data_IF_555210954229
#
_entry.id   IF_555210954229
#
_cell.length_a   1.000
_cell.length_b   1.000
_cell.length_c   1.000
_cell.angle_alpha   90.00
_cell.angle_beta   90.00
_cell.angle_gamma   90.00
#
_symmetry.space_group_name_H-M   'P 1'
#
loop_
_entity.id
_entity.type
_entity.pdbx_description
1 polymer ?
#
# COMPACT_ATOMS: atom_id res chain seq x y z
N UNK A 1 -25.09 10.70 11.15
CA UNK A 1 -23.78 11.32 10.98
C UNK A 1 -22.66 10.55 10.99
N UNK A 2 -22.43 9.68 11.92
CA UNK A 2 -21.01 8.95 11.60
C UNK A 2 -20.74 8.01 10.33
N UNK A 3 -21.52 8.11 9.90
CA UNK A 3 -21.24 7.19 8.57
C UNK A 3 -21.03 8.01 7.52
N UNK A 4 -21.43 8.93 7.40
CA UNK A 4 -22.03 10.17 6.78
C UNK A 4 -20.37 10.97 6.50
N UNK A 5 -19.58 11.17 7.44
CA UNK A 5 -18.46 11.60 8.09
C UNK A 5 -16.94 10.66 7.76
N UNK A 6 -17.43 9.09 7.71
CA UNK A 6 -16.45 7.96 7.49
C UNK A 6 -16.41 8.15 5.93
N UNK A 7 -17.31 8.21 5.41
CA UNK A 7 -17.68 8.53 3.96
C UNK A 7 -16.88 9.53 2.83
N UNK A 8 -17.13 10.76 3.72
CA UNK A 8 -16.48 11.92 3.31
C UNK A 8 -14.48 11.41 3.50
N UNK A 9 -13.98 11.16 4.44
CA UNK A 9 -12.66 10.66 4.96
C UNK A 9 -12.09 10.30 4.06
N UNK A 10 -12.71 8.74 3.66
CA UNK A 10 -12.44 8.02 2.47
C UNK A 10 -12.21 8.38 1.54
N UNK A 11 -13.48 9.21 0.95
CA UNK A 11 -12.96 10.01 -0.05
C UNK A 11 -11.58 11.00 -0.26
N UNK A 12 -11.56 11.51 0.59
CA UNK A 12 -10.21 12.60 0.87
C UNK A 12 -9.30 11.84 0.89
N UNK A 13 -9.60 10.61 1.69
CA UNK A 13 -8.28 9.58 1.61
C UNK A 13 -7.91 8.63 0.41
N UNK A 14 -8.61 8.39 -0.55
CA UNK A 14 -8.39 8.24 -1.91
C UNK A 14 -8.17 9.37 -2.83
N UNK A 15 -8.34 10.78 -2.62
CA UNK A 15 -8.27 11.63 -3.41
C UNK A 15 -6.24 12.00 -3.41
N UNK A 16 -6.46 11.95 -1.67
CA UNK A 16 -4.68 12.51 -1.50
C UNK A 16 -3.90 11.00 -1.79
N UNK A 17 -4.43 9.92 -1.75
CA UNK A 17 -3.83 8.43 -2.27
C UNK A 17 -3.02 8.81 -3.62
N UNK A 18 -4.48 9.28 -4.27
CA UNK A 18 -3.92 9.41 -5.91
C UNK A 18 -3.14 10.51 -6.14
N UNK A 19 -3.20 11.80 -5.42
CA UNK A 19 -1.96 12.55 -5.15
C UNK A 19 -0.77 11.88 -5.11
N UNK A 20 -0.75 11.51 -4.03
CA UNK A 20 0.37 10.99 -3.66
C UNK A 20 0.90 9.75 -4.48
N UNK A 21 0.27 9.11 -4.90
CA UNK A 21 0.31 8.06 -5.86
C UNK A 21 1.01 8.58 -7.14
N UNK A 22 0.12 9.76 -7.92
CA UNK A 22 0.58 10.39 -9.19
C UNK A 22 2.57 11.14 -8.90
N UNK A 23 2.44 11.81 -8.08
CA UNK A 23 3.61 12.76 -7.36
C UNK A 23 4.35 11.21 -8.08
N UNK A 24 4.64 10.37 -6.53
CA UNK A 24 5.49 9.51 -6.71
C UNK A 24 5.94 9.03 -8.11
N UNK A 25 5.29 8.58 -9.24
CA UNK A 25 4.98 7.81 -10.68
C UNK A 25 6.16 9.03 -11.21
N UNK A 26 5.55 10.68 -11.11
CA UNK A 26 6.24 11.67 -11.98
C UNK A 26 7.76 11.51 -11.50
N UNK A 27 7.34 11.55 -9.98
CA UNK A 27 9.24 12.06 -9.56
C UNK A 27 10.12 10.98 -9.22
N UNK A 28 9.75 9.56 -9.29
CA UNK A 28 10.20 8.30 -9.06
C UNK A 28 11.90 8.29 -8.72
N UNK A 29 12.31 8.52 -9.91
CA UNK A 29 13.91 8.46 -9.96
C UNK A 29 14.68 9.59 -8.76
N UNK A 30 13.81 10.51 -8.28
CA UNK A 30 14.28 11.44 -7.68
C UNK A 30 14.28 11.43 -6.36
N UNK A 31 12.95 10.53 -6.13
CA UNK A 31 12.32 10.56 -4.68
C UNK A 31 13.50 9.31 -4.20
N UNK A 32 13.56 8.47 -5.02
CA UNK A 32 14.42 7.05 -4.54
C UNK A 32 15.82 7.52 -4.24
N UNK A 33 16.64 8.32 -5.31
CA UNK A 33 17.66 8.87 -5.04
C UNK A 33 17.94 10.50 -4.37
N UNK A 34 17.17 11.08 -3.58
CA UNK A 34 16.68 11.38 -2.42
C UNK A 34 17.14 11.04 -1.26
N UNK A 35 16.54 10.14 -0.92
CA UNK A 35 16.04 8.83 0.02
C UNK A 35 18.04 7.78 0.25
N UNK A 36 18.03 7.44 -1.06
CA UNK A 36 18.82 6.46 -0.85
C UNK A 36 19.94 6.76 -2.02
N UNK A 37 20.93 6.02 -2.78
CA UNK A 37 21.95 6.11 -3.51
C UNK A 37 22.15 5.75 -4.95
N UNK A 38 22.60 5.68 -6.17
CA UNK A 38 21.89 5.34 -7.70
C UNK A 38 22.51 3.94 -7.46
N UNK A 39 23.46 3.54 -6.57
CA UNK A 39 23.88 1.88 -6.96
C UNK A 39 22.79 0.78 -6.57
N UNK A 40 21.66 1.44 -5.56
CA UNK A 40 19.95 0.07 -5.44
C UNK A 40 19.04 0.68 -6.16
N UNK A 41 19.35 1.41 -7.03
CA UNK A 41 17.76 1.95 -8.62
C UNK A 41 17.81 0.69 -9.16
N UNK A 42 18.55 0.17 -9.77
CA UNK A 42 18.36 -1.49 -10.06
C UNK A 42 17.50 -1.99 -9.67
N UNK A 43 17.36 -2.14 -8.69
CA UNK A 43 15.91 -3.06 -7.52
C UNK A 43 14.84 -1.80 -7.06
N UNK A 44 15.38 -1.04 -7.00
CA UNK A 44 14.34 -0.04 -6.28
C UNK A 44 13.09 0.56 -6.81
N UNK A 45 13.66 0.98 -8.45
CA UNK A 45 12.68 1.54 -9.39
C UNK A 45 11.38 0.55 -9.87
N UNK A 46 12.26 -0.66 -10.21
CA UNK A 46 10.80 -1.82 -10.39
C UNK A 46 9.96 -1.94 -9.13
N UNK A 47 10.37 -2.22 -7.79
CA UNK A 47 9.75 -2.62 -7.01
C UNK A 47 8.61 -1.02 -6.82
N UNK A 48 8.84 0.13 -7.05
CA UNK A 48 8.47 1.20 -6.71
C UNK A 48 7.41 1.08 -7.53
N UNK A 49 7.26 0.78 -8.81
CA UNK A 49 6.30 0.75 -9.95
C UNK A 49 5.37 -0.22 -9.65
N UNK A 50 5.50 -1.43 -8.77
CA UNK A 50 5.11 -2.40 -8.84
C UNK A 50 4.26 -2.33 -7.26
N UNK A 51 4.83 -1.01 -6.88
CA UNK A 51 4.34 -0.60 -5.04
C UNK A 51 3.05 0.26 -5.15
N UNK A 52 3.54 1.35 -6.67
CA UNK A 52 2.36 2.43 -6.80
C UNK A 52 0.70 1.99 -6.85
N UNK A 53 0.57 1.22 -7.26
CA UNK A 53 -0.89 0.87 -7.29
C UNK A 53 -1.78 0.37 -5.71
N UNK A 54 -0.37 0.07 -5.08
CA UNK A 54 -0.90 -0.23 -3.57
C UNK A 54 -1.03 1.08 -2.79
N UNK A 55 -1.23 1.92 -3.44
CA UNK A 55 -1.21 3.32 -1.98
C UNK A 55 -2.69 3.85 -1.92
N UNK A 56 -3.22 3.69 -2.55
CA UNK A 56 -4.74 4.01 -2.40
C UNK A 56 -5.61 3.22 -1.64
N UNK A 57 -5.35 1.64 -2.35
CA UNK A 57 -6.09 0.71 -1.11
C UNK A 57 -5.51 0.70 0.42
N UNK A 58 -4.06 1.21 0.64
CA UNK A 58 -3.27 1.95 1.96
C UNK A 58 -4.22 2.83 2.23
N UNK A 59 -4.13 3.56 1.60
CA UNK A 59 -4.87 5.28 2.19
C UNK A 59 -6.09 5.15 2.79
N UNK A 60 -7.22 4.15 2.22
CA UNK A 60 -8.55 3.47 2.78
C UNK A 60 -8.48 2.85 3.63
N UNK A 61 -7.49 1.66 3.91
CA UNK A 61 -7.27 1.22 5.05
C UNK A 61 -6.86 1.59 6.11
N UNK A 62 -6.04 2.87 6.58
CA UNK A 62 -5.44 3.59 7.12
C UNK A 62 -6.99 4.34 8.00
N UNK A 63 -7.92 4.96 7.07
CA UNK A 63 -8.23 5.59 7.40
C UNK A 63 -10.01 4.60 7.77
N UNK A 64 -10.69 3.56 7.15
CA UNK A 64 -11.04 2.95 7.65
C UNK A 64 -10.70 2.14 9.15
N UNK A 65 -8.91 1.42 9.48
CA UNK A 65 -8.79 1.26 10.92
C UNK A 65 -8.73 2.83 12.14
N UNK A 66 -8.60 3.71 11.27
CA UNK A 66 -9.15 4.77 12.26
C UNK A 66 -10.27 4.80 12.71
N UNK A 67 -11.57 4.53 11.71
CA UNK A 67 -13.05 4.54 12.15
C UNK A 67 -13.61 3.76 12.97
N UNK A 68 -12.82 2.31 12.80
CA UNK A 68 -12.68 1.21 13.85
C UNK A 68 -12.61 1.97 14.95
N UNK A 69 -11.47 2.09 14.88
CA UNK A 69 -10.77 2.52 16.61
C UNK A 69 -11.46 3.81 17.12
N UNK A 70 -12.10 4.56 16.37
CA UNK A 70 -12.62 5.75 16.78
C UNK A 70 -14.29 5.48 17.28
N UNK A 71 -14.85 4.19 16.75
CA UNK A 71 -15.92 3.75 17.75
C UNK A 71 -15.52 2.36 19.01
N UNK A 72 -14.08 2.61 19.15
CA UNK A 72 -13.54 1.41 20.19
C UNK A 72 -13.91 0.39 19.60
N UNK A 73 -14.29 -0.26 17.87
CA UNK A 73 -13.86 -1.58 17.64
C UNK A 73 -12.41 -1.82 17.54
N UNK A 74 -11.36 -2.46 18.22
CA UNK A 74 -9.88 -2.36 18.04
C UNK A 74 -9.74 -3.79 17.23
N UNK A 75 -11.19 -4.77 17.45
CA UNK A 75 -10.40 -6.19 17.05
C UNK A 75 -11.43 -6.66 15.47
N UNK A 76 -12.31 -6.06 14.55
CA UNK A 76 -12.53 -5.84 13.52
C UNK A 76 -11.27 -5.47 13.01
N UNK A 77 -10.78 -4.24 12.93
CA UNK A 77 -9.20 -4.28 12.31
C UNK A 77 -7.87 -4.94 12.61
N UNK A 78 -8.21 -5.78 14.06
CA UNK A 78 -7.28 -6.81 13.73
C UNK A 78 -7.40 -7.56 13.44
N UNK A 79 -8.36 -8.50 12.86
CA UNK A 79 -9.07 -9.83 12.15
C UNK A 79 -8.76 -9.51 10.72
N UNK A 80 -9.03 -8.21 10.14
CA UNK A 80 -8.51 -8.00 8.90
C UNK A 80 -7.22 -7.83 8.89
N UNK A 81 -6.51 -7.16 9.89
CA UNK A 81 -5.04 -7.10 9.56
C UNK A 81 -4.13 -8.18 9.21
N UNK A 82 -4.67 -9.50 10.06
CA UNK A 82 -4.13 -10.68 10.32
C UNK A 82 -4.29 -11.48 8.89
N UNK A 83 -5.89 -11.69 8.44
CA UNK A 83 -6.22 -12.03 7.22
C UNK A 83 -5.56 -11.77 6.16
N UNK A 84 -5.09 -10.07 6.25
CA UNK A 84 -4.33 -9.64 4.87
C UNK A 84 -3.20 -9.91 5.02
N UNK A 85 -2.33 -9.91 5.91
CA UNK A 85 -1.13 -10.30 6.65
C UNK A 85 -0.61 -11.85 6.06
N UNK A 86 -1.87 -12.90 6.63
CA UNK A 86 -1.57 -14.02 6.19
C UNK A 86 -1.87 -14.79 4.47
N UNK A 87 -2.57 -13.71 4.26
CA UNK A 87 -2.85 -13.52 2.44
C UNK A 87 -1.46 -13.11 1.98
N UNK A 88 -0.76 -11.91 2.11
CA UNK A 88 0.68 -11.88 1.63
C UNK A 88 1.64 -12.85 2.30
N UNK A 89 1.83 -13.50 3.58
CA UNK A 89 2.91 -14.55 3.64
C UNK A 89 2.52 -15.52 2.62
N UNK A 90 1.87 -15.94 1.84
CA UNK A 90 1.37 -16.69 0.90
C UNK A 90 1.63 -16.77 -0.41
N UNK A 91 0.80 -15.17 -0.96
CA UNK A 91 1.16 -14.59 -2.21
C UNK A 91 2.85 -14.24 -2.22
N UNK A 92 3.87 -13.78 -1.35
CA UNK A 92 5.21 -13.05 -1.33
C UNK A 92 6.04 -14.44 -2.29
N UNK A 93 5.91 -15.69 -1.67
CA UNK A 93 6.78 -16.62 -2.19
C UNK A 93 6.03 -17.05 -3.25
N UNK A 94 4.97 -17.24 -3.83
CA UNK A 94 4.26 -17.54 -5.13
C UNK A 94 4.64 -16.69 -5.97
N UNK A 95 4.40 -14.97 -5.66
CA UNK A 95 5.17 -14.72 -7.11
C UNK A 95 6.02 -14.51 -6.32
N UNK A 96 6.90 -14.57 -5.60
CA UNK A 96 8.71 -14.08 -6.24
C UNK A 96 8.88 -15.68 -6.65
N UNK A 97 8.80 -16.80 -6.28
CA UNK A 97 9.48 -17.93 -6.65
C UNK A 97 9.19 -18.53 -8.25
N UNK A 98 7.86 -19.10 -8.11
CA UNK A 98 6.93 -19.61 -9.69
C UNK A 98 6.98 -19.18 -10.48
N UNK A 99 6.07 -18.04 -9.98
CA UNK A 99 6.07 -16.72 -11.27
C UNK A 99 7.55 -15.98 -11.68
N UNK A 100 8.43 -15.80 -10.64
CA UNK A 100 9.63 -15.37 -11.18
C UNK A 100 9.48 -13.72 -11.20
N UNK A 101 9.23 -13.34 -10.71
CA UNK A 101 8.90 -11.86 -10.43
C UNK A 101 9.91 -11.65 -9.55
N UNK A 102 10.68 -12.27 -8.74
CA UNK A 102 11.44 -11.51 -7.72
C UNK A 102 10.95 -10.59 -7.12
N UNK A 103 11.66 -9.52 -7.27
CA UNK A 103 11.28 -8.08 -6.11
C UNK A 103 10.03 -7.84 -6.22
N UNK A 104 9.65 -7.66 -7.58
CA UNK A 104 8.33 -7.30 -8.42
C UNK A 104 7.38 -8.45 -7.86
N UNK A 105 7.39 -9.51 -7.54
CA UNK A 105 6.67 -10.23 -6.89
C UNK A 105 6.16 -9.49 -5.54
N UNK A 106 6.87 -9.91 -4.52
CA UNK A 106 7.10 -8.79 -3.56
C UNK A 106 6.09 -7.66 -3.81
N UNK A 107 6.47 -6.63 -4.25
CA UNK A 107 5.55 -5.36 -4.38
C UNK A 107 4.21 -5.92 -4.80
N UNK A 108 3.94 -6.91 -5.63
CA UNK A 108 2.27 -6.78 -6.13
C UNK A 108 1.76 -7.77 -4.87
N UNK A 109 2.16 -8.34 -4.57
CA UNK A 109 1.67 -9.49 -2.89
C UNK A 109 1.59 -7.96 -2.40
N UNK A 110 2.35 -7.34 -1.74
CA UNK A 110 2.42 -6.23 -0.51
C UNK A 110 1.02 -5.23 -1.15
N UNK A 111 0.98 -4.91 -2.50
CA UNK A 111 -0.38 -3.89 -2.92
C UNK A 111 -1.27 -4.94 -3.33
N UNK A 112 -2.02 -6.37 -3.51
CA UNK A 112 -3.23 -6.61 -3.75
C UNK A 112 -3.74 -6.65 -1.89
#
# INVERSE_FOLDING_TARGET
AVQRTVGEAIFLSVALGALVSGLTALFQTKALLAIGNSAGLEFSLPYLRYRLPGIIPDAVSIVGFASFRGVLDTVTPLQISLVTNLINIVLDPLLMFPAGLGIAGAALATSA
#
